data_IF_920805225476
#
_entry.id   IF_920805225476
#
_cell.length_a   1.000
_cell.length_b   1.000
_cell.length_c   1.000
_cell.angle_alpha   90.00
_cell.angle_beta   90.00
_cell.angle_gamma   90.00
#
_symmetry.space_group_name_H-M   'P 1'
#
loop_
_entity.id
_entity.type
_entity.pdbx_description
1 polymer ?
#
# COMPACT_ATOMS: atom_id res chain seq x y z
N UNK A 1 -12.01 48.56 -7.60
CA UNK A 1 -12.80 47.85 -8.83
C UNK A 1 -13.18 46.60 -8.43
N UNK A 2 -14.20 46.34 -8.57
CA UNK A 2 -15.74 45.90 -8.75
C UNK A 2 -15.04 43.96 -9.55
N UNK A 3 -16.03 43.43 -8.80
CA UNK A 3 -16.17 42.05 -9.23
C UNK A 3 -15.80 41.71 -10.64
N UNK A 4 -15.93 40.34 -10.83
CA UNK A 4 -16.66 39.60 -11.93
C UNK A 4 -16.35 38.02 -11.28
N UNK A 5 -17.47 37.79 -10.60
CA UNK A 5 -17.55 36.47 -10.00
C UNK A 5 -17.99 35.63 -11.59
N UNK A 6 -16.80 34.26 -11.95
CA UNK A 6 -17.12 33.27 -13.09
C UNK A 6 -17.09 32.19 -12.58
N UNK A 7 -18.45 31.75 -12.38
CA UNK A 7 -18.78 30.08 -12.48
C UNK A 7 -19.18 29.05 -13.17
N UNK A 8 -18.31 28.02 -13.15
CA UNK A 8 -18.78 27.04 -14.49
C UNK A 8 -18.57 25.76 -13.64
N UNK A 9 -20.01 25.14 -13.50
CA UNK A 9 -20.42 24.04 -12.67
C UNK A 9 -20.43 23.30 -14.14
N UNK A 10 -19.75 22.41 -14.45
CA UNK A 10 -19.45 20.97 -15.42
C UNK A 10 -20.14 19.85 -14.68
N UNK A 11 -21.65 19.49 -15.32
CA UNK A 11 -22.43 18.36 -14.71
C UNK A 11 -21.89 17.47 -16.15
N UNK A 12 -20.90 16.58 -16.14
CA UNK A 12 -21.03 15.43 -16.32
C UNK A 12 -22.17 14.29 -16.20
N UNK A 13 -22.58 13.92 -17.33
CA UNK A 13 -23.99 13.10 -17.22
C UNK A 13 -23.58 11.78 -17.04
N UNK A 14 -24.06 10.98 -16.31
CA UNK A 14 -23.86 9.06 -15.96
C UNK A 14 -24.00 8.69 -17.50
N UNK A 15 -23.73 8.36 -18.42
CA UNK A 15 -23.91 6.95 -19.07
C UNK A 15 -24.20 5.71 -18.26
N UNK A 16 -25.28 5.44 -17.96
CA UNK A 16 -25.78 4.03 -17.84
C UNK A 16 -25.36 2.73 -18.98
N UNK A 17 -24.57 2.19 -18.58
CA UNK A 17 -24.47 1.04 -19.81
C UNK A 17 -24.20 -0.14 -18.76
N UNK A 18 -26.14 -0.65 -18.55
CA UNK A 18 -26.36 -2.18 -17.90
C UNK A 18 -27.04 -2.98 -19.21
N UNK A 19 -25.98 -3.67 -19.78
CA UNK A 19 -25.93 -5.09 -20.58
C UNK A 19 -27.03 -6.05 -19.84
N UNK A 20 -28.32 -5.74 -19.96
CA UNK A 20 -28.71 -6.82 -19.27
C UNK A 20 -28.74 -8.23 -20.29
N UNK A 21 -27.99 -9.38 -19.69
CA UNK A 21 -28.35 -10.44 -20.25
C UNK A 21 -29.42 -11.17 -20.12
N UNK A 22 -30.50 -10.87 -20.87
CA UNK A 22 -31.60 -11.67 -21.02
C UNK A 22 -31.25 -12.98 -21.78
N UNK A 23 -30.91 -14.36 -21.28
CA UNK A 23 -31.15 -14.88 -22.63
C UNK A 23 -32.14 -15.77 -21.56
N UNK A 24 -33.00 -15.98 -23.25
CA UNK A 24 -34.50 -16.30 -22.87
C UNK A 24 -34.09 -17.60 -22.80
N UNK A 25 -35.14 -18.03 -22.03
CA UNK A 25 -35.71 -19.96 -22.18
C UNK A 25 -36.10 -20.48 -23.79
N UNK A 26 -35.19 -20.99 -24.39
CA UNK A 26 -35.71 -21.75 -25.37
C UNK A 26 -35.21 -23.66 -24.57
N UNK A 27 -35.88 -23.77 -24.30
CA UNK A 27 -35.65 -25.45 -23.85
C UNK A 27 -35.46 -26.36 -25.21
N UNK A 28 -34.30 -27.09 -24.33
CA UNK A 28 -34.51 -28.40 -24.91
C UNK A 28 -32.92 -29.34 -24.06
N UNK A 29 -33.35 -29.96 -22.82
CA UNK A 29 -32.16 -31.55 -22.86
C UNK A 29 -31.02 -31.17 -21.88
N UNK A 30 -31.21 -30.89 -20.80
CA UNK A 30 -30.62 -31.48 -19.11
C UNK A 30 -29.20 -31.27 -19.67
N UNK A 31 -28.95 -30.72 -18.36
CA UNK A 31 -27.48 -31.23 -18.04
C UNK A 31 -27.38 -30.22 -16.84
N UNK A 32 -27.76 -30.22 -15.58
CA UNK A 32 -27.74 -29.71 -14.22
C UNK A 32 -26.42 -29.06 -13.85
N UNK A 33 -25.30 -28.11 -13.91
CA UNK A 33 -24.60 -27.96 -13.17
C UNK A 33 -24.88 -28.33 -11.55
N UNK A 34 -24.25 -29.77 -11.55
CA UNK A 34 -24.51 -30.20 -9.70
C UNK A 34 -23.50 -28.81 -8.87
N UNK A 35 -23.54 -28.63 -7.94
CA UNK A 35 -23.17 -27.86 -6.81
C UNK A 35 -21.75 -29.14 -6.55
N UNK A 36 -20.85 -28.82 -6.35
CA UNK A 36 -19.69 -29.70 -6.23
C UNK A 36 -19.74 -29.64 -4.87
N UNK A 37 -20.04 -30.47 -4.36
CA UNK A 37 -19.65 -30.52 -2.70
C UNK A 37 -18.42 -30.91 -2.19
N UNK A 38 -18.17 -30.35 -1.26
CA UNK A 38 -17.03 -29.80 -0.25
C UNK A 38 -16.02 -31.20 -0.12
N UNK A 39 -15.17 -30.94 -0.09
CA UNK A 39 -13.86 -32.30 0.11
C UNK A 39 -12.80 -31.84 1.29
N UNK A 40 -13.24 -31.85 2.35
CA UNK A 40 -11.81 -31.74 3.34
C UNK A 40 -10.81 -33.05 3.59
N UNK A 41 -9.49 -32.80 3.29
CA UNK A 41 -8.75 -33.99 3.81
C UNK A 41 -8.27 -33.60 5.55
N UNK A 42 -9.02 -34.44 6.53
CA UNK A 42 -7.90 -34.91 7.61
C UNK A 42 -7.78 -35.95 7.69
N UNK A 43 -6.52 -36.52 8.03
CA UNK A 43 -6.82 -37.79 9.09
C UNK A 43 -5.73 -37.10 10.44
N UNK A 44 -6.13 -37.67 11.00
CA UNK A 44 -5.96 -38.32 12.68
C UNK A 44 -4.70 -38.97 12.82
N UNK A 45 -4.19 -38.30 13.45
CA UNK A 45 -2.93 -39.15 14.29
C UNK A 45 -2.77 -40.93 14.51
N UNK A 46 -1.55 -41.02 15.31
CA UNK A 46 -1.26 -41.85 15.73
C UNK A 46 0.01 -41.76 17.28
N UNK A 47 -0.47 -42.08 18.42
CA UNK A 47 0.19 -41.97 19.46
C UNK A 47 1.02 -42.68 20.11
N UNK A 48 2.31 -42.45 20.45
CA UNK A 48 2.59 -43.13 21.68
C UNK A 48 3.91 -43.81 21.90
N UNK A 49 5.02 -43.18 22.31
CA UNK A 49 5.70 -43.94 23.39
C UNK A 49 7.34 -43.65 23.46
N UNK A 50 7.64 -42.67 24.53
CA UNK A 50 8.79 -42.69 25.34
C UNK A 50 9.80 -43.88 25.18
N UNK A 51 11.02 -44.44 25.29
CA UNK A 51 11.35 -43.94 26.63
C UNK A 51 12.82 -43.14 27.12
N UNK A 52 12.91 -41.91 27.99
CA UNK A 52 13.90 -41.81 28.81
C UNK A 52 15.36 -41.92 29.07
N UNK A 53 16.16 -41.20 28.87
CA UNK A 53 17.22 -40.91 30.14
C UNK A 53 18.12 -39.92 29.96
N UNK A 54 18.11 -38.79 31.16
CA UNK A 54 18.88 -38.38 31.80
C UNK A 54 19.90 -39.07 32.61
N UNK A 55 20.77 -38.62 33.01
CA UNK A 55 21.32 -37.86 33.76
C UNK A 55 22.49 -37.44 33.42
N UNK A 56 22.81 -36.14 34.10
CA UNK A 56 23.17 -35.17 34.85
C UNK A 56 24.83 -35.09 34.65
N UNK A 57 26.02 -34.26 34.16
CA UNK A 57 27.27 -33.84 34.51
C UNK A 57 27.31 -32.00 34.35
N UNK A 58 27.15 -31.37 35.47
CA UNK A 58 27.69 -29.81 35.50
C UNK A 58 29.37 -30.19 34.97
N UNK A 59 30.07 -29.34 34.68
CA UNK A 59 31.51 -28.46 35.04
C UNK A 59 31.33 -27.02 35.27
N UNK A 60 31.25 -26.80 36.19
CA UNK A 60 32.30 -25.79 36.98
C UNK A 60 32.18 -24.45 36.14
N UNK A 61 31.86 -23.44 36.37
CA UNK A 61 32.59 -21.76 36.04
C UNK A 61 33.80 -21.85 35.50
N UNK A 62 34.18 -21.52 34.54
CA UNK A 62 35.58 -20.78 33.99
C UNK A 62 34.68 -19.48 34.22
N UNK A 63 35.70 -17.89 34.53
CA UNK A 63 36.04 -16.98 34.09
C UNK A 63 35.57 -16.39 33.11
N UNK A 64 34.10 -15.94 32.48
CA UNK A 64 33.95 -14.48 31.24
C UNK A 64 34.68 -13.47 31.79
N UNK A 65 35.83 -13.32 30.83
CA UNK A 65 36.15 -12.15 31.06
C UNK A 65 35.23 -11.27 30.64
N UNK A 66 35.20 -10.16 31.80
CA UNK A 66 33.94 -8.94 31.14
C UNK A 66 34.63 -8.39 29.69
N UNK A 67 34.12 -8.46 28.39
CA UNK A 67 34.54 -8.44 27.20
C UNK A 67 33.43 -7.15 26.78
N UNK A 68 33.55 -5.60 27.58
CA UNK A 68 33.44 -4.89 26.59
C UNK A 68 32.01 -4.57 27.05
N UNK A 69 31.89 -3.31 28.22
CA UNK A 69 30.99 -2.14 27.79
C UNK A 69 30.14 -2.48 26.17
N UNK A 70 29.21 -1.84 25.93
CA UNK A 70 28.81 -1.98 24.71
C UNK A 70 29.01 -0.31 24.32
N UNK A 71 30.54 0.15 23.90
CA UNK A 71 30.79 1.25 23.03
C UNK A 71 29.47 1.84 22.39
N UNK A 72 28.30 2.28 22.88
CA UNK A 72 27.44 3.15 22.01
C UNK A 72 28.15 3.94 21.61
N UNK A 73 28.93 3.52 20.17
CA UNK A 73 29.38 4.19 18.70
C UNK A 73 28.67 3.71 17.32
N UNK A 74 27.28 2.92 17.97
CA UNK A 74 26.61 2.95 16.67
C UNK A 74 26.57 4.58 15.65
N UNK A 75 27.86 4.85 15.12
CA UNK A 75 28.00 5.84 14.18
C UNK A 75 26.26 5.71 13.41
N UNK A 76 25.66 6.56 13.80
CA UNK A 76 24.40 6.89 12.78
C UNK A 76 24.82 7.41 11.35
N UNK A 77 25.09 6.08 10.63
CA UNK A 77 25.32 6.00 9.13
C UNK A 77 24.73 6.23 8.62
N UNK A 78 23.87 7.27 8.35
CA UNK A 78 22.44 7.53 8.11
C UNK A 78 22.89 7.53 5.99
N UNK A 79 22.53 5.99 5.72
CA UNK A 79 22.48 6.01 4.65
C UNK A 79 22.22 6.94 3.69
N UNK A 80 23.30 7.99 2.43
CA UNK A 80 22.75 8.92 2.05
C UNK A 80 21.59 8.80 0.90
N UNK A 81 20.51 9.38 0.95
CA UNK A 81 19.14 9.52 0.60
C UNK A 81 19.91 9.38 -1.28
N UNK A 82 19.56 8.53 -2.34
CA UNK A 82 19.56 8.23 -3.53
C UNK A 82 18.82 9.61 -3.86
N UNK A 83 19.56 9.98 -5.54
CA UNK A 83 18.81 10.78 -6.24
C UNK A 83 17.37 10.30 -6.58
N UNK A 84 15.82 11.54 -6.62
CA UNK A 84 15.01 10.75 -7.10
C UNK A 84 15.09 10.07 -8.51
N UNK A 85 13.76 9.43 -9.12
CA UNK A 85 13.96 9.21 -10.05
C UNK A 85 13.97 10.06 -11.31
N UNK A 86 14.44 9.79 -12.04
CA UNK A 86 15.09 10.81 -13.21
C UNK A 86 13.64 11.29 -14.35
N UNK A 87 13.01 9.95 -14.39
CA UNK A 87 12.06 10.19 -15.59
C UNK A 87 10.66 10.91 -14.66
N UNK A 88 10.10 11.75 -15.48
CA UNK A 88 8.97 12.38 -14.77
C UNK A 88 7.54 11.91 -14.51
N UNK A 89 7.58 10.88 -14.75
CA UNK A 89 6.40 9.83 -15.21
C UNK A 89 6.98 8.71 -14.28
N UNK A 90 7.98 8.61 -13.61
CA UNK A 90 8.42 7.34 -12.28
C UNK A 90 8.01 7.99 -11.13
N UNK A 91 7.68 7.62 -10.82
CA UNK A 91 7.17 8.21 -8.68
C UNK A 91 7.42 7.16 -7.70
N UNK A 92 8.31 6.38 -8.65
CA UNK A 92 8.62 5.11 -7.38
C UNK A 92 9.57 5.76 -6.29
N UNK A 93 9.45 5.20 -4.78
CA UNK A 93 9.54 5.82 -3.73
C UNK A 93 9.57 6.31 -2.83
N UNK A 94 9.92 6.94 -1.90
CA UNK A 94 9.84 7.81 -0.59
C UNK A 94 9.83 8.93 -0.59
N UNK A 95 8.16 9.97 -0.82
CA UNK A 95 8.32 11.27 -0.47
C UNK A 95 8.03 11.94 1.15
N UNK A 96 8.43 12.93 1.33
CA UNK A 96 7.94 13.27 2.98
C UNK A 96 7.16 14.67 2.91
N UNK A 97 6.89 15.02 3.54
CA UNK A 97 6.42 16.01 4.27
C UNK A 97 7.52 16.80 5.39
N UNK A 98 7.97 18.06 5.27
CA UNK A 98 8.57 18.55 7.02
C UNK A 98 7.63 18.22 8.22
N UNK A 99 6.41 18.03 7.97
CA UNK A 99 5.13 18.09 9.12
C UNK A 99 5.11 16.10 8.98
N UNK A 100 5.92 15.43 8.73
CA UNK A 100 5.94 13.73 8.52
C UNK A 100 5.05 13.08 8.14
N UNK A 101 4.46 14.03 7.06
CA UNK A 101 3.61 12.62 6.58
C UNK A 101 4.36 12.44 5.13
N UNK A 102 4.13 10.97 5.01
CA UNK A 102 5.18 10.23 3.95
C UNK A 102 4.11 9.19 3.08
N UNK A 103 4.91 9.30 1.61
CA UNK A 103 3.83 8.72 0.70
C UNK A 103 5.30 7.55 0.14
N UNK A 104 4.88 6.54 0.19
CA UNK A 104 5.54 5.43 -0.64
C UNK A 104 4.85 4.85 -1.54
N UNK A 105 5.47 4.78 -2.68
CA UNK A 105 5.33 4.63 -3.93
C UNK A 105 5.82 3.10 -4.37
N UNK A 106 5.55 1.87 -4.12
CA UNK A 106 6.58 0.58 -4.40
C UNK A 106 6.46 0.23 -5.82
N UNK A 107 6.83 -0.96 -6.22
CA UNK A 107 6.73 -1.68 -7.51
C UNK A 107 5.45 -2.00 -8.30
N UNK A 108 4.79 -2.45 -9.36
CA UNK A 108 3.84 -2.40 -10.16
C UNK A 108 3.28 -4.07 -9.42
N UNK A 109 2.08 -4.32 -9.04
CA UNK A 109 1.72 -5.59 -8.82
C UNK A 109 1.34 -6.11 -9.94
N UNK A 110 1.83 -7.50 -10.00
CA UNK A 110 2.53 -8.72 -11.24
C UNK A 110 1.00 -9.22 -11.01
N UNK A 111 -0.16 -9.42 -10.38
CA UNK A 111 -1.10 -10.24 -10.30
C UNK A 111 -2.16 -9.50 -9.48
N UNK A 112 -3.77 -10.24 -9.49
CA UNK A 112 -4.65 -9.77 -8.74
C UNK A 112 -5.57 -8.84 -9.66
N UNK A 113 -7.08 -8.14 -8.94
CA UNK A 113 -7.67 -6.79 -9.66
C UNK A 113 -6.65 -6.00 -9.87
N UNK A 114 -6.10 -5.18 -9.26
CA UNK A 114 -5.10 -4.07 -9.37
C UNK A 114 -3.60 -4.40 -9.87
N UNK A 115 -3.74 -5.67 -11.14
CA UNK A 115 -2.17 -5.70 -12.20
C UNK A 115 -1.87 -4.26 -12.96
N UNK A 116 -0.75 -4.13 -12.41
CA UNK A 116 -0.08 -3.11 -13.38
C UNK A 116 -0.08 -2.05 -12.75
N UNK A 117 -0.86 -1.54 -11.21
CA UNK A 117 -0.78 -0.17 -10.59
C UNK A 117 0.77 -0.55 -9.65
N UNK A 118 0.59 0.69 -9.57
CA UNK A 118 2.00 0.52 -8.21
C UNK A 118 1.07 0.33 -6.79
N UNK A 119 1.73 -0.25 -5.69
CA UNK A 119 1.34 -0.14 -4.41
C UNK A 119 1.49 1.47 -3.88
N UNK A 120 0.92 1.82 -3.12
CA UNK A 120 1.07 2.82 -2.59
C UNK A 120 0.87 2.71 -0.98
N UNK A 121 1.31 3.43 -0.23
CA UNK A 121 1.22 3.49 1.30
C UNK A 121 1.52 5.27 1.76
N UNK A 122 0.27 5.91 2.36
CA UNK A 122 -0.13 7.23 3.13
C UNK A 122 0.41 6.98 4.28
N UNK A 123 0.85 7.84 5.13
CA UNK A 123 1.10 8.47 6.12
C UNK A 123 0.74 9.46 6.49
N UNK A 124 -0.17 9.62 7.51
CA UNK A 124 -0.96 10.98 8.09
C UNK A 124 -0.66 11.35 9.10
N UNK A 125 0.77 11.64 10.16
CA UNK A 125 -0.02 11.18 11.69
C UNK A 125 -0.91 12.55 11.95
N UNK A 126 -0.92 13.44 11.51
CA UNK A 126 -1.94 14.57 12.09
C UNK A 126 -3.31 14.35 11.59
N UNK A 127 -3.68 13.42 10.67
CA UNK A 127 -4.61 12.92 10.22
C UNK A 127 -5.01 11.81 10.10
N UNK A 128 -5.28 10.79 9.04
CA UNK A 128 -6.09 9.97 8.80
C UNK A 128 -5.40 8.84 9.73
N UNK A 129 -3.95 8.89 9.75
CA UNK A 129 -3.09 7.65 10.06
C UNK A 129 -2.39 7.39 8.79
N UNK A 130 -2.50 5.73 8.90
CA UNK A 130 -1.78 5.13 7.74
C UNK A 130 -2.92 3.87 6.89
N UNK A 131 -2.58 4.38 5.32
CA UNK A 131 -4.01 4.62 4.78
C UNK A 131 -2.70 3.90 3.65
N UNK A 132 -3.43 2.15 2.94
CA UNK A 132 -3.02 1.67 1.93
C UNK A 132 -3.77 1.94 0.44
N UNK A 133 -3.25 1.76 -0.46
CA UNK A 133 -4.01 2.00 -1.99
C UNK A 133 -3.11 1.49 -2.79
N UNK A 134 -3.07 1.77 -4.28
CA UNK A 134 -2.63 1.53 -5.21
C UNK A 134 -2.17 3.45 -6.35
N UNK A 135 -1.63 3.55 -7.02
CA UNK A 135 -1.56 4.40 -7.86
C UNK A 135 -1.09 4.05 -9.50
N UNK A 136 -1.35 5.21 -10.24
CA UNK A 136 -0.49 4.69 -11.94
C UNK A 136 -0.33 5.64 -12.29
N UNK A 137 0.42 6.07 -13.01
CA UNK A 137 1.01 6.83 -13.71
C UNK A 137 0.05 7.60 -15.01
N UNK A 138 -0.02 8.77 -15.36
CA UNK A 138 -0.89 9.07 -16.15
C UNK A 138 -0.32 10.54 -16.80
N UNK A 139 0.55 10.15 -17.95
CA UNK A 139 1.68 11.11 -18.61
C UNK A 139 3.01 11.20 -17.08
N UNK A 140 3.01 12.76 -16.77
CA UNK A 140 3.41 13.03 -16.13
C UNK A 140 3.23 13.35 -14.67
N UNK A 141 1.70 13.03 -14.55
CA UNK A 141 1.65 12.46 -13.48
C UNK A 141 0.66 11.53 -13.07
N UNK A 142 0.87 11.31 -11.29
CA UNK A 142 0.80 10.05 -10.44
C UNK A 142 -0.99 10.16 -10.04
N UNK A 143 -1.89 9.49 -10.32
CA UNK A 143 -2.76 9.49 -9.95
C UNK A 143 -2.88 7.74 -8.27
N UNK A 144 -3.34 8.64 -7.50
CA UNK A 144 -3.09 8.19 -6.20
C UNK A 144 -4.71 7.61 -6.00
N UNK A 145 -5.13 6.42 -5.13
CA UNK A 145 -6.52 5.96 -4.58
C UNK A 145 -6.03 5.57 -2.93
N UNK A 146 -6.34 5.64 -2.42
CA UNK A 146 -5.92 5.00 -0.53
C UNK A 146 -7.24 5.00 0.11
N UNK A 147 -7.22 3.51 1.06
CA UNK A 147 -7.94 3.68 2.16
C UNK A 147 -7.28 3.55 3.22
N UNK A 148 -8.12 4.65 3.72
CA UNK A 148 -7.59 5.13 5.53
C UNK A 148 -8.66 4.04 6.75
N UNK A 149 -8.04 3.93 7.51
CA UNK A 149 -8.99 3.41 8.50
C UNK A 149 -9.35 1.65 8.05
N UNK A 150 -10.67 1.19 8.96
CA UNK A 150 -11.02 0.00 9.00
C UNK A 150 -12.58 0.01 9.75
N UNK A 151 -13.31 -0.68 9.33
CA UNK A 151 -14.88 -0.29 9.65
C UNK A 151 -16.10 0.60 9.34
N UNK A 152 -16.19 1.15 10.25
CA UNK A 152 -17.41 2.19 10.25
C UNK A 152 -16.38 3.75 10.03
N UNK A 153 -15.27 3.97 10.71
CA UNK A 153 -14.36 5.37 10.44
C UNK A 153 -13.69 5.01 9.38
N UNK A 154 -13.65 3.97 7.93
CA UNK A 154 -13.03 3.53 6.92
C UNK A 154 -13.18 4.67 5.79
N UNK A 155 -12.32 5.32 5.28
CA UNK A 155 -11.96 6.41 3.99
C UNK A 155 -11.35 6.30 3.06
N UNK A 156 -11.97 7.09 2.19
CA UNK A 156 -11.48 6.56 1.01
C UNK A 156 -10.68 7.89 0.49
N UNK A 157 -9.33 8.44 0.15
CA UNK A 157 -8.99 9.34 -0.31
C UNK A 157 -8.13 9.14 -1.68
N UNK A 158 -8.16 10.07 -2.59
CA UNK A 158 -7.74 10.23 -3.70
C UNK A 158 -6.82 11.38 -4.19
N UNK A 159 -5.83 11.23 -4.69
CA UNK A 159 -4.97 12.54 -5.58
C UNK A 159 -4.40 12.70 -6.35
N UNK A 160 -3.95 13.36 -7.02
CA UNK A 160 -2.75 13.47 -8.13
C UNK A 160 -1.85 14.51 -7.68
N UNK A 161 -0.49 13.13 -7.58
CA UNK A 161 0.67 13.42 -7.42
C UNK A 161 1.67 14.44 -9.05
N UNK A 162 2.12 15.76 -8.79
CA UNK A 162 2.60 16.21 -10.20
C UNK A 162 4.65 16.13 -9.37
N UNK A 163 5.12 16.21 -10.06
CA UNK A 163 6.64 16.63 -10.04
C UNK A 163 7.05 18.19 -10.24
N UNK A 164 7.38 18.38 -9.02
CA UNK A 164 8.14 19.77 -9.46
C UNK A 164 9.48 19.84 -10.29
N UNK A 165 9.53 20.86 -11.29
CA UNK A 165 10.35 21.27 -12.26
C UNK A 165 11.70 20.63 -12.51
N UNK A 166 12.45 20.32 -11.33
CA UNK A 166 13.55 19.37 -10.76
C UNK A 166 13.48 18.51 -10.70
N UNK A 167 12.28 18.11 -9.60
CA UNK A 167 12.01 16.60 -9.19
C UNK A 167 12.42 16.05 -8.30
N UNK A 168 13.07 17.18 -7.32
CA UNK A 168 13.32 16.82 -5.65
C UNK A 168 12.10 16.43 -5.23
N UNK A 169 10.84 17.07 -5.66
CA UNK A 169 9.84 17.31 -4.82
C UNK A 169 8.23 16.74 -5.76
N UNK A 170 6.97 16.48 -5.17
CA UNK A 170 5.57 16.20 -5.57
C UNK A 170 4.85 17.10 -4.91
N UNK A 171 4.04 17.56 -5.85
CA UNK A 171 2.83 18.40 -5.00
C UNK A 171 1.63 17.21 -5.53
N UNK A 172 0.87 16.77 -3.82
CA UNK A 172 -0.03 15.97 -4.07
C UNK A 172 -1.30 16.87 -3.40
N UNK A 173 -2.16 16.64 -4.66
CA UNK A 173 -3.40 17.49 -5.11
C UNK A 173 -4.18 16.61 -4.83
N UNK A 174 -5.14 16.55 -3.51
CA UNK A 174 -6.54 16.16 -3.11
C UNK A 174 -7.83 16.28 -3.90
N UNK A 175 -8.37 15.56 -4.18
CA UNK A 175 -9.66 15.40 -4.64
C UNK A 175 -10.68 16.77 -4.27
N UNK A 176 -10.53 16.15 -2.41
CA UNK A 176 -11.73 16.75 -1.74
C UNK A 176 -10.98 18.30 -1.16
N UNK A 177 -10.02 18.37 -1.69
CA UNK A 177 -9.07 19.85 -1.78
C UNK A 177 -7.60 19.39 -0.78
N UNK A 178 -7.35 20.89 -0.95
CA UNK A 178 -6.52 20.64 -0.32
C UNK A 178 -4.88 19.91 -0.79
N UNK A 179 -3.49 20.76 -0.52
CA UNK A 179 -2.40 20.30 -0.80
C UNK A 179 -1.58 19.77 -0.67
N UNK A 180 -0.84 18.77 -0.44
CA UNK A 180 0.50 18.71 0.37
C UNK A 180 1.81 18.59 -0.64
N UNK A 181 2.82 18.87 -0.07
CA UNK A 181 4.24 19.21 -0.96
C UNK A 181 5.15 18.57 0.09
N UNK A 182 5.58 16.72 -1.37
CA UNK A 182 6.30 16.02 -0.52
C UNK A 182 7.77 16.24 -1.14
N UNK A 183 9.00 16.15 -0.18
CA UNK A 183 10.10 16.35 -0.61
C UNK A 183 10.66 14.80 -1.14
N UNK A 184 11.54 14.46 -2.29
CA UNK A 184 12.23 13.23 -1.96
C UNK A 184 13.05 12.71 -1.14
N UNK A 185 12.56 11.55 -0.52
CA UNK A 185 13.00 10.89 1.25
C UNK A 185 13.73 9.23 0.06
N UNK A 186 13.73 8.80 -0.63
CA UNK A 186 14.75 7.61 -0.84
C UNK A 186 13.90 6.69 -1.53
#
# INVERSE_FOLDING_TARGET
MALIVGGAVVLLALIGGGTYLAVRDDGNDGKQPAAGTSVSPEPTGSSASDPAAEPSAEPEATDDPLAGDPTEDAEDTEEPVGPPPADRGDFLGQWQADAGQTLTIGAKLDSGEMKGKNSAIWIDPDGEGLCLGVGQNQGDDFRLAVRCGRGEDEKYLAATATKSPDGDSISLKWDEGGTDELAWNG
#
